data_IF_700624042930
#
_entry.id   IF_700624042930
#
_cell.length_a   1.000
_cell.length_b   1.000
_cell.length_c   1.000
_cell.angle_alpha   90.00
_cell.angle_beta   90.00
_cell.angle_gamma   90.00
#
_symmetry.space_group_name_H-M   'P 1'
#
loop_
_entity.id
_entity.type
_entity.pdbx_description
1 polymer ?
#
# COMPACT_ATOMS: atom_id res chain seq x y z
N UNK A 1 29.00 -22.80 10.70
CA UNK A 1 27.74 -22.85 10.80
C UNK A 1 27.16 -23.54 9.26
N UNK A 2 26.39 -24.43 9.12
CA UNK A 2 25.86 -24.96 7.45
C UNK A 2 24.51 -25.36 7.57
N UNK A 3 23.49 -25.53 6.52
CA UNK A 3 22.30 -25.62 6.48
C UNK A 3 21.60 -26.71 7.47
N UNK A 4 20.93 -26.59 7.59
CA UNK A 4 20.13 -27.49 8.84
C UNK A 4 20.56 -26.94 10.53
N UNK A 5 21.64 -25.68 10.19
CA UNK A 5 22.01 -25.58 11.77
C UNK A 5 20.59 -24.91 12.44
N UNK A 6 20.32 -24.65 13.63
CA UNK A 6 19.38 -23.78 14.35
C UNK A 6 19.67 -22.98 15.20
N UNK A 7 19.32 -22.37 15.53
CA UNK A 7 19.38 -21.12 17.30
C UNK A 7 19.64 -19.97 16.98
N UNK A 8 20.51 -19.54 18.01
CA UNK A 8 20.65 -18.01 18.16
C UNK A 8 22.09 -17.82 17.33
N UNK A 9 22.94 -18.47 17.34
CA UNK A 9 23.57 -17.72 16.49
C UNK A 9 23.77 -17.76 14.63
N UNK A 10 22.39 -18.53 14.44
CA UNK A 10 21.91 -18.46 13.11
C UNK A 10 21.30 -16.89 12.87
N UNK A 11 20.28 -17.02 14.18
CA UNK A 11 19.42 -15.96 14.16
C UNK A 11 20.62 -14.56 14.40
N UNK A 12 21.79 -14.49 14.84
CA UNK A 12 22.88 -13.29 14.86
C UNK A 12 23.20 -13.01 13.29
N UNK A 13 23.70 -14.68 13.10
CA UNK A 13 23.89 -14.22 11.03
C UNK A 13 23.44 -13.93 10.34
N UNK A 14 21.72 -14.32 10.17
CA UNK A 14 20.85 -13.88 9.25
C UNK A 14 20.94 -12.04 9.79
N UNK A 15 20.66 -11.65 11.27
CA UNK A 15 20.67 -9.95 11.27
C UNK A 15 22.10 -9.55 10.71
N UNK A 16 23.42 -10.33 10.68
CA UNK A 16 24.35 -9.18 10.34
C UNK A 16 24.47 -9.47 8.94
N UNK A 17 23.91 -10.50 8.02
CA UNK A 17 23.24 -10.48 6.59
C UNK A 17 22.46 -9.74 6.20
N UNK A 18 21.53 -9.14 7.02
CA UNK A 18 20.94 -8.01 6.43
C UNK A 18 20.85 -6.56 7.23
N UNK A 19 22.00 -6.12 7.76
CA UNK A 19 22.84 -5.02 8.08
C UNK A 19 23.47 -4.76 7.21
N UNK A 20 24.19 -5.90 6.19
CA UNK A 20 24.51 -5.56 4.62
C UNK A 20 24.36 -5.87 3.42
N UNK A 21 22.53 -6.12 3.62
CA UNK A 21 21.85 -6.22 2.42
C UNK A 21 21.83 -7.72 1.47
N UNK A 22 22.13 -8.47 2.31
CA UNK A 22 22.65 -10.15 1.79
C UNK A 22 21.62 -10.90 2.43
N UNK A 23 20.63 -10.83 3.08
CA UNK A 23 19.78 -11.05 3.49
C UNK A 23 18.30 -10.61 3.84
N UNK A 24 17.12 -10.89 2.91
CA UNK A 24 15.92 -10.37 2.84
C UNK A 24 14.89 -10.78 3.92
N UNK A 25 13.99 -10.90 4.78
CA UNK A 25 12.70 -11.42 5.07
C UNK A 25 12.78 -11.62 6.87
N UNK A 26 12.34 -12.13 7.56
CA UNK A 26 12.26 -12.62 8.42
C UNK A 26 13.52 -13.29 9.78
N UNK A 27 14.16 -12.82 10.35
CA UNK A 27 15.12 -13.98 11.32
C UNK A 27 14.68 -15.34 11.86
N UNK A 28 14.59 -16.78 11.04
CA UNK A 28 14.34 -17.76 11.41
C UNK A 28 14.39 -18.49 12.79
N UNK A 29 15.97 -17.74 12.43
CA UNK A 29 17.65 -18.71 13.42
C UNK A 29 17.26 -20.22 12.97
N UNK A 30 17.39 -20.44 11.39
CA UNK A 30 16.87 -21.93 10.76
C UNK A 30 17.91 -21.25 10.07
N UNK A 31 18.64 -22.01 9.45
CA UNK A 31 19.99 -22.24 8.34
C UNK A 31 19.02 -23.04 6.85
N UNK A 32 18.47 -22.07 6.59
CA UNK A 32 17.47 -22.86 5.24
C UNK A 32 18.64 -22.17 3.77
N UNK A 33 17.48 -22.43 3.18
CA UNK A 33 17.95 -21.78 1.54
C UNK A 33 18.05 -20.13 1.14
N UNK A 34 17.48 -19.80 1.78
CA UNK A 34 17.80 -17.96 1.45
C UNK A 34 18.85 -17.58 2.59
N UNK A 35 19.38 -18.45 4.02
CA UNK A 35 20.58 -17.90 4.85
C UNK A 35 21.66 -18.77 3.74
N UNK A 36 21.41 -19.84 3.07
CA UNK A 36 22.59 -20.74 2.31
C UNK A 36 22.70 -19.44 1.24
N UNK A 37 21.83 -18.64 0.35
CA UNK A 37 21.85 -17.80 -1.05
C UNK A 37 22.82 -16.71 -0.12
N UNK A 38 22.17 -16.33 0.46
CA UNK A 38 23.02 -14.68 1.40
C UNK A 38 23.97 -15.00 2.07
N UNK A 39 24.72 -16.38 2.02
CA UNK A 39 25.79 -16.63 2.67
C UNK A 39 26.64 -16.58 1.42
N UNK A 40 26.17 -17.31 0.35
CA UNK A 40 27.14 -17.04 -0.89
C UNK A 40 27.57 -16.29 -1.37
N UNK A 41 26.13 -15.23 -1.57
CA UNK A 41 26.39 -13.72 -2.18
C UNK A 41 27.81 -12.87 -1.40
N UNK A 42 27.26 -12.88 -0.01
CA UNK A 42 28.14 -12.17 0.64
C UNK A 42 29.81 -12.70 0.66
N UNK A 43 29.71 -14.53 0.83
CA UNK A 43 31.09 -15.11 0.69
C UNK A 43 31.97 -14.84 -0.85
N UNK A 44 30.96 -14.85 -2.32
CA UNK A 44 32.09 -14.31 -3.24
C UNK A 44 32.35 -12.87 -3.71
N UNK A 45 31.23 -11.93 -3.32
CA UNK A 45 31.33 -10.46 -3.10
C UNK A 45 32.58 -10.16 -2.52
N UNK A 46 33.05 -11.00 -0.76
CA UNK A 46 33.82 -10.60 -0.05
C UNK A 46 35.36 -11.37 -0.75
N UNK A 47 35.60 -12.34 -1.86
CA UNK A 47 36.62 -13.09 -2.62
C UNK A 47 37.21 -14.49 -1.30
N UNK A 48 35.94 -15.07 -0.57
CA UNK A 48 35.76 -15.67 0.69
C UNK A 48 35.73 -16.98 0.02
N UNK A 49 35.75 -18.37 0.19
CA UNK A 49 35.54 -20.17 -0.07
C UNK A 49 33.73 -19.43 -0.18
N UNK A 50 33.06 -19.96 -1.64
CA UNK A 50 31.47 -19.95 -2.03
C UNK A 50 31.25 -21.07 -1.50
N UNK A 51 31.28 -21.20 0.11
CA UNK A 51 30.71 -22.59 -0.03
C UNK A 51 29.08 -22.43 0.42
N UNK A 52 28.68 -21.40 0.72
CA UNK A 52 27.40 -21.16 1.55
C UNK A 52 27.74 -21.75 3.21
N UNK A 53 28.74 -22.36 3.42
CA UNK A 53 28.97 -22.51 5.15
C UNK A 53 29.87 -21.24 5.69
N UNK A 54 28.95 -21.15 6.54
CA UNK A 54 29.79 -19.85 7.57
C UNK A 54 31.36 -20.60 8.17
N UNK A 55 32.14 -20.57 8.07
CA UNK A 55 33.54 -20.60 8.85
C UNK A 55 34.34 -19.71 9.65
N UNK A 56 34.80 -20.00 9.98
CA UNK A 56 35.93 -18.70 10.77
C UNK A 56 36.00 -17.28 10.44
N UNK A 57 36.89 -17.46 9.12
CA UNK A 57 37.10 -16.68 7.81
C UNK A 57 35.91 -15.58 7.89
N UNK A 58 34.46 -16.26 7.45
CA UNK A 58 33.74 -15.59 6.99
C UNK A 58 32.90 -14.90 8.11
N UNK A 59 32.86 -15.32 9.37
CA UNK A 59 32.04 -14.85 10.59
C UNK A 59 33.34 -13.77 10.96
N UNK A 60 34.44 -13.90 10.90
CA UNK A 60 35.21 -12.77 11.13
C UNK A 60 35.07 -11.23 10.24
N UNK A 61 34.89 -12.15 9.17
CA UNK A 61 34.44 -10.78 8.15
C UNK A 61 33.30 -10.26 8.35
N UNK A 62 32.11 -11.20 8.40
CA UNK A 62 31.25 -10.22 9.03
C UNK A 62 31.22 -9.45 10.42
N UNK A 63 31.85 -9.83 11.60
CA UNK A 63 31.93 -9.07 12.94
C UNK A 63 32.65 -7.55 12.60
N UNK A 64 33.83 -7.58 11.55
CA UNK A 64 34.30 -6.67 11.13
C UNK A 64 33.04 -5.46 10.36
N UNK A 65 32.32 -6.00 9.88
CA UNK A 65 31.27 -5.27 8.91
C UNK A 65 30.43 -4.74 10.07
N UNK A 66 29.68 -4.95 10.80
CA UNK A 66 28.49 -5.56 11.52
C UNK A 66 28.53 -5.01 13.22
N UNK A 67 27.70 -4.08 13.58
CA UNK A 67 27.24 -4.04 14.86
C UNK A 67 26.80 -5.46 15.23
N UNK A 68 27.25 -5.88 16.79
CA UNK A 68 26.20 -6.70 17.59
C UNK A 68 24.53 -6.44 17.08
N UNK A 69 23.83 -7.51 16.70
CA UNK A 69 22.57 -7.32 16.62
C UNK A 69 21.69 -7.18 18.64
N UNK A 70 21.39 -6.70 18.41
CA UNK A 70 19.98 -6.53 19.80
C UNK A 70 19.08 -8.02 19.82
N UNK A 71 18.90 -8.09 21.01
CA UNK A 71 17.68 -9.36 20.99
C UNK A 71 16.85 -9.20 20.42
N UNK A 72 16.15 -7.45 20.31
CA UNK A 72 14.78 -7.48 19.47
C UNK A 72 15.23 -7.62 18.15
N UNK A 73 16.32 -7.28 17.67
CA UNK A 73 16.56 -7.47 16.21
C UNK A 73 16.88 -9.27 16.04
N UNK A 74 17.06 -9.87 16.35
CA UNK A 74 17.32 -11.26 16.49
C UNK A 74 16.05 -12.34 16.65
N UNK A 75 15.26 -11.38 17.42
CA UNK A 75 13.68 -12.00 17.68
C UNK A 75 12.22 -11.36 16.53
N UNK A 76 12.99 -10.29 16.04
CA UNK A 76 11.82 -9.55 15.23
C UNK A 76 11.06 -8.26 16.08
N UNK A 77 11.42 -8.40 17.10
CA UNK A 77 10.72 -7.69 18.21
C UNK A 77 10.78 -6.18 17.41
N UNK A 78 9.81 -5.71 17.22
CA UNK A 78 9.71 -4.11 17.25
C UNK A 78 9.02 -3.77 18.22
N UNK A 79 10.26 -2.40 18.78
CA UNK A 79 9.43 -1.93 20.07
C UNK A 79 9.13 -0.21 19.46
N UNK A 80 8.43 0.59 19.72
CA UNK A 80 7.85 1.48 19.79
C UNK A 80 9.12 2.67 19.56
N UNK A 81 9.28 3.65 18.37
CA UNK A 81 9.93 4.47 18.02
C UNK A 81 9.24 5.66 19.57
N UNK A 82 10.54 7.05 19.64
CA UNK A 82 9.60 8.13 20.40
C UNK A 82 8.20 8.66 19.51
N UNK A 83 7.17 8.97 20.64
CA UNK A 83 6.06 9.46 19.82
C UNK A 83 6.34 11.02 19.33
N UNK A 84 5.91 11.07 18.06
CA UNK A 84 5.95 12.56 17.41
C UNK A 84 5.11 13.48 17.60
N UNK A 85 3.35 12.19 17.72
CA UNK A 85 2.07 13.04 18.13
C UNK A 85 1.14 11.71 19.00
N UNK A 86 0.64 12.05 20.09
CA UNK A 86 0.21 11.36 21.46
C UNK A 86 -1.38 12.18 21.52
N UNK A 87 -2.26 11.35 22.64
CA UNK A 87 -3.21 12.25 23.10
C UNK A 87 -2.92 13.51 23.70
N UNK A 88 -3.93 14.41 23.04
CA UNK A 88 -3.75 15.61 23.81
C UNK A 88 -2.30 16.77 22.88
N UNK A 89 -2.15 15.77 21.98
CA UNK A 89 -0.89 16.53 21.54
C UNK A 89 -2.14 17.78 19.90
N UNK A 90 -1.51 19.11 19.67
CA UNK A 90 -2.73 20.00 18.77
C UNK A 90 -1.63 20.33 17.65
N UNK A 91 -2.80 20.91 16.95
CA UNK A 91 -1.36 21.88 15.39
C UNK A 91 -1.76 21.04 14.44
N UNK A 92 -1.03 21.92 13.66
CA UNK A 92 -1.14 21.14 11.28
C UNK A 92 -0.58 19.77 11.62
N UNK A 93 0.14 19.10 12.17
CA UNK A 93 0.59 17.87 11.59
C UNK A 93 -0.49 17.00 12.70
N UNK A 94 -1.43 17.17 13.47
CA UNK A 94 -2.67 16.19 13.91
C UNK A 94 -3.35 16.39 12.66
N UNK A 95 -3.56 17.83 12.41
CA UNK A 95 -4.67 18.04 11.11
C UNK A 95 -4.26 16.97 9.59
N UNK A 96 -2.98 16.91 9.59
CA UNK A 96 -2.41 15.79 8.83
C UNK A 96 -2.55 14.33 8.84
N UNK A 97 -2.24 13.81 10.07
CA UNK A 97 -2.71 12.70 10.24
C UNK A 97 -3.76 12.19 10.27
N UNK A 98 -4.86 13.41 10.75
CA UNK A 98 -6.61 12.56 10.67
C UNK A 98 -6.98 12.55 9.83
N UNK A 99 -6.62 13.62 8.42
CA UNK A 99 -6.88 13.76 7.31
C UNK A 99 -6.59 12.89 6.58
N UNK A 100 -4.94 12.05 6.48
CA UNK A 100 -4.42 11.22 5.91
C UNK A 100 -5.11 9.64 6.28
N UNK A 101 -5.50 9.68 7.33
CA UNK A 101 -6.54 8.27 8.20
C UNK A 101 -7.42 8.31 7.65
N UNK A 102 -8.22 10.00 7.39
CA UNK A 102 -9.92 9.73 6.71
C UNK A 102 -9.21 9.66 5.47
N UNK A 103 -8.45 9.37 4.66
CA UNK A 103 -8.19 9.31 3.34
C UNK A 103 -7.97 7.64 2.95
N UNK A 104 -7.38 7.46 3.69
CA UNK A 104 -7.56 5.46 4.14
C UNK A 104 -8.45 4.92 4.56
N UNK A 105 -9.69 5.84 5.10
CA UNK A 105 -10.98 5.05 5.55
C UNK A 105 -10.38 4.67 7.20
N UNK A 106 -9.39 5.01 7.94
CA UNK A 106 -9.32 5.00 9.40
C UNK A 106 -9.91 5.54 10.21
N UNK A 107 -10.20 7.12 9.74
CA UNK A 107 -10.79 7.98 10.35
C UNK A 107 -12.34 8.74 9.57
N UNK A 108 -13.09 8.71 10.74
CA UNK A 108 -14.45 9.24 9.70
C UNK A 108 -14.97 10.52 10.54
N UNK A 109 -14.43 11.10 11.84
CA UNK A 109 -14.42 12.30 12.38
C UNK A 109 -14.03 13.63 11.21
N UNK A 110 -14.40 14.42 11.91
CA UNK A 110 -14.10 15.98 11.49
C UNK A 110 -12.45 15.76 11.63
N UNK A 111 -11.54 16.31 10.58
CA UNK A 111 -10.04 16.89 11.11
C UNK A 111 -10.45 17.90 11.82
N UNK A 112 -9.34 17.92 13.20
CA UNK A 112 -9.38 18.63 14.54
C UNK A 112 -7.82 19.20 14.49
N UNK A 113 -7.86 20.01 15.18
CA UNK A 113 -6.57 20.49 15.22
C UNK A 113 -6.06 19.56 16.70
N UNK A 114 -6.80 18.88 17.43
CA UNK A 114 -6.63 17.71 18.93
C UNK A 114 -6.85 16.58 18.71
N UNK A 115 -5.25 16.03 18.99
CA UNK A 115 -5.24 14.27 18.86
C UNK A 115 -6.11 13.95 20.10
N UNK A 116 -7.48 13.54 20.16
CA UNK A 116 -8.68 12.81 21.08
C UNK A 116 -8.62 11.42 20.97
N UNK A 117 -9.35 10.62 21.12
CA UNK A 117 -9.59 9.67 21.91
C UNK A 117 -10.01 8.64 20.49
N UNK A 118 -10.68 9.59 19.77
CA UNK A 118 -10.72 9.01 18.25
C UNK A 118 -10.10 9.09 17.18
N UNK A 119 -8.80 9.98 17.60
CA UNK A 119 -7.73 9.57 16.60
C UNK A 119 -6.96 8.36 17.06
N UNK A 120 -6.74 8.35 18.55
CA UNK A 120 -5.68 7.61 19.15
C UNK A 120 -6.40 5.63 18.58
N UNK A 121 -7.75 5.71 18.80
CA UNK A 121 -8.53 4.76 18.53
C UNK A 121 -8.09 4.51 16.69
N UNK A 122 -8.07 5.22 15.79
CA UNK A 122 -7.71 5.14 14.50
C UNK A 122 -6.51 5.23 14.52
N UNK A 123 -5.06 5.34 15.01
CA UNK A 123 -4.56 5.51 15.12
C UNK A 123 -3.77 3.52 15.29
N UNK A 124 -4.26 3.28 16.94
CA UNK A 124 -4.05 2.11 17.15
C UNK A 124 -4.60 0.64 15.70
N UNK A 125 -5.77 1.48 15.47
CA UNK A 125 -6.36 0.56 14.28
C UNK A 125 -5.50 0.32 13.28
N UNK A 126 -5.20 0.90 12.57
CA UNK A 126 -4.00 1.67 11.31
C UNK A 126 -2.35 0.73 11.73
N UNK A 127 -2.36 0.74 13.26
CA UNK A 127 -1.40 0.51 14.09
C UNK A 127 -0.91 -0.94 13.56
N UNK A 128 -2.13 -1.64 14.24
CA UNK A 128 -2.75 -3.47 14.35
C UNK A 128 -2.71 -4.08 12.94
N UNK A 129 -3.53 -3.10 11.73
CA UNK A 129 -3.23 -3.69 10.45
C UNK A 129 -2.09 -3.49 9.87
N UNK A 130 -0.93 -2.62 10.13
CA UNK A 130 0.44 -2.64 9.81
C UNK A 130 1.20 -3.58 10.43
N UNK A 131 0.78 -4.16 11.45
CA UNK A 131 1.77 -4.95 12.46
C UNK A 131 2.86 -4.28 13.00
N UNK A 132 2.40 -2.60 13.48
CA UNK A 132 3.47 -2.05 14.25
C UNK A 132 3.19 -2.23 15.23
N UNK A 133 3.96 -1.55 16.19
CA UNK A 133 3.67 -1.47 17.67
C UNK A 133 2.36 -0.55 18.12
N UNK A 134 1.11 -1.18 18.65
CA UNK A 134 -0.01 -0.67 19.04
C UNK A 134 0.05 0.02 20.10
N UNK A 135 0.45 1.23 19.66
CA UNK A 135 0.75 2.10 21.19
C UNK A 135 -0.45 3.68 21.21
N UNK A 136 -1.13 3.52 19.68
CA UNK A 136 -2.20 4.80 19.91
C UNK A 136 -0.80 5.80 19.48
N UNK A 137 0.19 5.91 19.86
CA UNK A 137 0.68 7.17 19.66
C UNK A 137 1.73 6.95 18.08
N UNK A 138 1.85 8.40 17.94
CA UNK A 138 2.05 8.01 16.46
C UNK A 138 3.64 8.34 16.16
N UNK A 139 4.44 7.09 16.54
CA UNK A 139 6.20 7.16 15.84
C UNK A 139 6.56 7.28 14.57
N UNK A 140 7.67 7.83 14.02
CA UNK A 140 8.17 8.34 12.94
C UNK A 140 8.06 7.06 11.74
N UNK A 141 7.88 5.62 12.32
CA UNK A 141 7.50 4.77 11.52
C UNK A 141 5.97 4.44 11.10
N UNK A 142 5.20 4.95 12.11
CA UNK A 142 3.98 4.94 12.09
C UNK A 142 3.68 5.93 11.04
N UNK A 143 4.32 7.05 11.38
CA UNK A 143 3.89 8.35 10.01
C UNK A 143 4.29 8.04 8.85
N UNK A 144 5.64 7.45 8.36
CA UNK A 144 6.24 7.00 7.41
C UNK A 144 5.19 6.04 6.42
N UNK A 145 4.38 5.36 7.01
CA UNK A 145 3.86 4.20 6.58
C UNK A 145 2.93 4.87 6.21
N UNK A 146 2.34 5.89 7.00
CA UNK A 146 0.43 6.45 6.71
C UNK A 146 0.59 7.33 5.19
N UNK A 147 2.15 8.19 5.36
CA UNK A 147 2.36 9.11 4.10
C UNK A 147 2.60 8.42 3.03
N UNK A 148 3.11 7.07 3.18
CA UNK A 148 3.27 6.13 1.68
C UNK A 148 1.91 5.84 1.17
N UNK A 149 1.21 5.51 2.06
CA UNK A 149 -0.39 4.96 1.59
C UNK A 149 -1.02 6.20 1.20
N UNK A 150 -0.71 7.56 1.34
CA UNK A 150 -1.54 8.68 1.16
C UNK A 150 -1.17 9.35 0.59
N UNK A 151 -1.78 10.56 -0.53
CA UNK A 151 -1.34 11.58 -0.65
C UNK A 151 -0.98 12.53 0.01
N UNK A 152 -0.64 13.70 -0.31
CA UNK A 152 -0.58 14.98 0.79
C UNK A 152 -2.66 15.47 0.58
N UNK A 153 -2.70 15.65 2.09
CA UNK A 153 -4.05 16.41 1.70
C UNK A 153 -4.08 17.85 1.98
N UNK A 154 -5.36 18.09 1.01
CA UNK A 154 -5.11 19.50 0.43
C UNK A 154 -5.88 20.07 1.31
N UNK A 155 -5.84 21.68 1.15
CA UNK A 155 -6.70 22.32 2.21
C UNK A 155 -8.36 22.46 2.53
N UNK A 156 -9.17 21.95 1.49
CA UNK A 156 -10.43 21.66 1.88
C UNK A 156 -10.67 20.28 2.77
N UNK A 157 -9.38 18.98 3.12
CA UNK A 157 -9.62 17.80 3.45
C UNK A 157 -8.69 18.51 5.21
N UNK A 158 -8.26 19.43 4.78
CA UNK A 158 -7.54 19.88 6.66
C UNK A 158 -8.40 20.43 6.79
N UNK A 159 -9.27 21.26 6.35
CA UNK A 159 -10.19 22.12 6.75
C UNK A 159 -11.46 21.70 6.61
N UNK A 160 -11.81 20.71 6.64
CA UNK A 160 -13.34 19.68 6.80
C UNK A 160 -14.90 20.64 5.42
N UNK A 161 -13.33 21.29 4.79
CA UNK A 161 -14.52 21.80 3.97
C UNK A 161 -15.02 20.89 2.86
N UNK A 162 -16.20 20.40 2.58
CA UNK A 162 -16.59 19.62 1.59
C UNK A 162 -16.24 20.43 0.46
N UNK A 163 -15.35 19.22 -0.18
CA UNK A 163 -14.85 20.23 -1.71
C UNK A 163 -15.89 21.38 -2.23
N UNK A 164 -16.39 22.31 -2.50
CA UNK A 164 -16.62 22.84 -3.30
C UNK A 164 -16.44 21.85 -5.12
N UNK A 165 -17.85 20.99 -4.83
CA UNK A 165 -18.24 20.01 -6.12
C UNK A 165 -18.34 21.40 -7.81
N UNK A 166 -17.22 22.03 -7.63
CA UNK A 166 -17.11 22.24 -9.15
C UNK A 166 -17.20 20.57 -9.38
N UNK A 167 -18.20 20.03 -10.09
CA UNK A 167 -17.84 18.71 -10.69
C UNK A 167 -16.60 18.97 -11.27
N UNK A 168 -15.59 17.92 -11.30
CA UNK A 168 -14.76 18.28 -11.73
C UNK A 168 -14.88 18.38 -13.47
N UNK A 169 -14.97 19.29 -13.84
CA UNK A 169 -15.67 19.73 -15.31
C UNK A 169 -15.70 18.26 -16.00
N UNK A 170 -16.83 17.57 -15.93
CA UNK A 170 -17.07 16.20 -16.00
C UNK A 170 -16.34 16.45 -17.84
N UNK A 171 -15.52 15.20 -17.92
CA UNK A 171 -15.38 14.87 -19.67
C UNK A 171 -16.13 15.21 -19.97
N UNK A 172 -16.53 16.23 -21.66
CA UNK A 172 -17.59 16.25 -21.98
C UNK A 172 -18.27 14.68 -22.72
N UNK A 173 -17.46 13.95 -22.97
CA UNK A 173 -18.16 12.41 -23.04
C UNK A 173 -18.51 12.19 -21.83
N UNK A 174 -18.49 12.08 -20.99
CA UNK A 174 -19.42 11.19 -19.95
C UNK A 174 -20.98 12.33 -19.33
N UNK A 175 -21.08 13.82 -20.24
CA UNK A 175 -22.64 14.50 -19.97
C UNK A 175 -23.76 13.94 -20.32
N UNK A 176 -23.14 13.27 -21.36
CA UNK A 176 -25.00 12.04 -21.81
C UNK A 176 -25.29 10.69 -22.02
N UNK A 177 -25.86 10.22 -21.38
CA UNK A 177 -25.83 8.81 -21.37
C UNK A 177 -25.37 8.22 -20.05
N UNK A 178 -24.92 7.08 -19.85
CA UNK A 178 -24.14 6.50 -19.13
C UNK A 178 -22.59 6.30 -19.03
N UNK A 179 -21.79 6.59 -18.04
CA UNK A 179 -20.27 6.73 -18.36
C UNK A 179 -19.68 6.38 -16.76
N UNK A 180 -18.47 5.64 -16.89
CA UNK A 180 -17.19 5.42 -15.97
C UNK A 180 -16.27 6.72 -16.20
N UNK A 181 -16.41 8.14 -15.64
CA UNK A 181 -16.09 9.12 -15.69
C UNK A 181 -14.32 8.82 -15.22
N UNK A 182 -13.08 8.34 -15.39
CA UNK A 182 -11.96 8.12 -14.73
C UNK A 182 -11.18 9.22 -14.99
N UNK A 183 -10.67 10.00 -13.97
CA UNK A 183 -9.33 10.86 -14.58
C UNK A 183 -8.60 10.50 -13.47
N UNK A 184 -7.10 10.22 -14.57
CA UNK A 184 -5.82 10.53 -13.64
C UNK A 184 -4.90 11.20 -13.21
N UNK A 185 -5.66 12.65 -12.89
CA UNK A 185 -4.87 13.76 -12.24
C UNK A 185 -6.26 13.73 -10.98
N UNK A 186 -7.04 13.33 -11.03
CA UNK A 186 -7.78 13.21 -9.74
C UNK A 186 -7.87 12.25 -9.01
N UNK A 187 -7.37 11.16 -9.19
CA UNK A 187 -7.15 10.05 -8.94
C UNK A 187 -8.59 9.44 -9.02
N UNK A 188 -9.75 9.43 -9.91
CA UNK A 188 -10.81 9.59 -9.34
C UNK A 188 -11.85 8.55 -10.42
N UNK A 189 -12.81 7.60 -10.14
CA UNK A 189 -13.79 6.83 -10.99
C UNK A 189 -14.95 7.95 -10.58
N UNK A 190 -15.67 8.35 -11.18
CA UNK A 190 -17.03 8.92 -11.30
C UNK A 190 -17.81 8.28 -11.86
N UNK A 191 -18.71 7.30 -11.52
CA UNK A 191 -20.52 7.05 -11.89
C UNK A 191 -21.19 8.53 -12.52
N UNK A 192 -21.73 8.30 -13.93
CA UNK A 192 -22.58 9.62 -14.46
C UNK A 192 -23.39 8.90 -15.21
N UNK A 193 -24.45 9.78 -14.91
CA UNK A 193 -25.67 9.14 -16.15
C UNK A 193 -26.65 10.36 -16.40
N UNK A 194 -26.63 11.07 -17.16
CA UNK A 194 -26.66 12.04 -18.09
C UNK A 194 -26.17 13.74 -16.98
N UNK A 195 -24.68 13.40 -17.42
CA UNK A 195 -24.02 14.34 -16.83
C UNK A 195 -24.26 14.42 -14.90
N UNK A 196 -24.96 13.83 -14.58
CA UNK A 196 -25.11 13.81 -12.93
C UNK A 196 -24.65 12.85 -12.21
N UNK A 197 -23.63 13.10 -11.52
CA UNK A 197 -22.76 12.78 -10.59
C UNK A 197 -23.49 11.44 -9.75
N UNK A 198 -23.45 10.20 -9.62
CA UNK A 198 -24.63 9.31 -9.10
C UNK A 198 -23.20 9.12 -7.63
N UNK A 199 -22.45 8.63 -8.09
CA UNK A 199 -20.96 8.32 -6.85
C UNK A 199 -20.18 8.57 -7.59
N UNK A 200 -18.53 9.20 -6.27
CA UNK A 200 -17.70 8.96 -7.21
C UNK A 200 -16.25 7.59 -5.85
N UNK A 201 -15.47 7.70 -6.44
CA UNK A 201 -14.61 6.99 -5.62
C UNK A 201 -13.44 7.07 -5.79
N UNK A 202 -12.32 7.27 -5.08
CA UNK A 202 -10.80 6.81 -5.30
C UNK A 202 -10.10 5.69 -5.59
N UNK A 203 -9.12 5.77 -6.93
CA UNK A 203 -8.76 5.03 -8.12
C UNK A 203 -7.07 5.14 -7.79
N UNK A 204 -6.66 3.74 -8.26
CA UNK A 204 -4.83 3.62 -8.65
C UNK A 204 -4.96 3.12 -10.02
N UNK A 205 -3.95 3.73 -10.35
CA UNK A 205 -3.76 3.55 -12.34
C UNK A 205 -2.99 2.44 -12.59
N UNK A 206 -2.14 2.06 -13.79
CA UNK A 206 -1.08 1.46 -14.02
C UNK A 206 -0.07 2.00 -14.05
N UNK A 207 1.32 1.37 -13.72
CA UNK A 207 2.38 2.46 -13.57
C UNK A 207 3.09 2.96 -14.95
N UNK A 208 4.18 3.20 -15.00
CA UNK A 208 4.35 3.92 -16.47
C UNK A 208 4.90 2.97 -17.22
N UNK A 209 5.53 1.52 -16.71
CA UNK A 209 5.44 0.46 -17.30
C UNK A 209 4.18 -0.13 -18.11
N UNK A 210 3.44 -0.04 -18.02
CA UNK A 210 1.79 -1.09 -17.87
C UNK A 210 0.48 -0.05 -17.42
N UNK A 211 0.71 1.27 -18.43
CA UNK A 211 -0.35 2.47 -18.42
C UNK A 211 -1.80 2.11 -18.72
N UNK A 212 -2.52 2.91 -17.11
CA UNK A 212 -3.98 2.38 -17.49
C UNK A 212 -4.34 3.52 -19.12
N UNK A 213 -4.94 3.33 -20.53
CA UNK A 213 -4.94 3.49 -21.31
C UNK A 213 -5.88 4.39 -20.99
N UNK A 214 -5.69 5.71 -21.56
CA UNK A 214 -6.61 6.83 -22.20
C UNK A 214 -7.20 6.69 -23.09
N UNK A 215 -8.86 7.07 -23.30
CA UNK A 215 -9.54 6.84 -24.81
C UNK A 215 -10.94 6.86 -23.95
N UNK A 216 -12.00 6.68 -25.04
CA UNK A 216 -13.25 6.30 -24.72
C UNK A 216 -13.11 4.50 -25.26
N UNK A 217 -14.19 3.98 -24.53
CA UNK A 217 -14.08 2.34 -24.37
C UNK A 217 -15.53 2.48 -23.89
N UNK A 218 -16.28 1.09 -24.03
CA UNK A 218 -17.24 0.45 -23.23
C UNK A 218 -16.93 -0.68 -21.88
N UNK A 219 -18.02 -0.77 -21.57
CA UNK A 219 -17.85 -2.36 -20.59
C UNK A 219 -17.78 -3.30 -21.70
N UNK A 220 -17.33 -4.17 -21.88
CA UNK A 220 -17.45 -5.30 -22.70
C UNK A 220 -18.29 -6.76 -21.99
N UNK A 221 -17.40 -6.85 -21.22
CA UNK A 221 -17.49 -7.99 -20.15
C UNK A 221 -17.28 -7.96 -18.29
N UNK A 222 -18.26 -8.45 -17.92
CA UNK A 222 -18.39 -8.16 -16.43
C UNK A 222 -17.79 -9.91 -15.84
N UNK A 223 -17.38 -9.61 -14.36
CA UNK A 223 -17.59 -11.29 -13.75
C UNK A 223 -16.92 -10.79 -12.30
N UNK A 224 -17.89 -11.15 -11.19
CA UNK A 224 -17.91 -10.62 -9.84
C UNK A 224 -16.52 -11.25 -9.49
N UNK A 225 -16.59 -12.48 -9.69
CA UNK A 225 -15.49 -13.33 -8.51
C UNK A 225 -14.06 -13.71 -9.80
N UNK A 226 -14.18 -12.70 -10.02
CA UNK A 226 -12.97 -12.77 -11.71
C UNK A 226 -10.94 -13.25 -11.10
N UNK A 227 -10.74 -14.02 -11.03
CA UNK A 227 -9.44 -14.48 -10.86
C UNK A 227 -8.54 -14.60 -12.79
N UNK A 228 -7.60 -13.01 -12.68
CA UNK A 228 -6.66 -13.42 -13.65
C UNK A 228 -6.06 -14.38 -13.73
N UNK A 229 -5.91 -14.47 -15.41
CA UNK A 229 -5.38 -15.87 -15.93
C UNK A 229 -3.97 -15.63 -16.11
N UNK A 230 -2.96 -13.98 -16.35
CA UNK A 230 -1.94 -13.43 -16.47
C UNK A 230 -1.17 -13.60 -14.91
N UNK A 231 -2.23 -13.09 -13.86
CA UNK A 231 -1.20 -12.89 -13.03
C UNK A 231 -1.87 -13.05 -11.61
N UNK A 232 -2.29 -14.69 -11.71
CA UNK A 232 -3.38 -15.38 -11.09
C UNK A 232 -3.79 -14.85 -9.66
N UNK A 233 -4.15 -13.49 -10.19
CA UNK A 233 -5.06 -12.28 -8.76
C UNK A 233 -6.26 -12.57 -8.86
N UNK A 234 -6.75 -12.19 -7.95
CA UNK A 234 -8.33 -12.19 -7.41
C UNK A 234 -8.62 -10.72 -8.04
N UNK A 235 -9.49 -10.74 -8.98
CA UNK A 235 -10.02 -9.13 -9.41
C UNK A 235 -11.64 -8.98 -8.63
N UNK A 236 -12.10 -9.05 -7.82
CA UNK A 236 -13.64 -9.15 -7.23
C UNK A 236 -14.09 -8.03 -8.33
N UNK A 237 -15.21 -7.57 -8.68
CA UNK A 237 -15.98 -7.14 -9.67
C UNK A 237 -15.55 -6.41 -11.12
N UNK A 238 -15.05 -7.30 -11.45
CA UNK A 238 -14.22 -6.27 -12.81
C UNK A 238 -15.00 -6.69 -13.74
N UNK A 239 -15.07 -5.17 -14.51
CA UNK A 239 -15.73 -4.83 -15.24
C UNK A 239 -14.81 -4.50 -16.47
N UNK A 240 -14.12 -5.19 -17.32
CA UNK A 240 -13.96 -4.99 -18.68
C UNK A 240 -13.87 -4.27 -19.77
N UNK A 241 -12.51 -3.08 -19.89
CA UNK A 241 -12.74 -2.41 -21.09
C UNK A 241 -11.92 -1.81 -22.31
N UNK A 242 -10.99 -2.85 -22.26
CA UNK A 242 -10.05 -2.60 -22.89
C UNK A 242 -8.80 -3.44 -23.06
N UNK A 243 -8.71 -4.43 -23.80
CA UNK A 243 -7.85 -5.73 -23.93
C UNK A 243 -7.17 -5.88 -22.86
N UNK A 244 -7.84 -6.52 -21.78
CA UNK A 244 -7.79 -6.59 -20.30
C UNK A 244 -7.63 -6.05 -19.51
N UNK A 245 -7.54 -4.42 -19.67
CA UNK A 245 -7.68 -3.91 -18.69
C UNK A 245 -9.27 -3.89 -18.14
N UNK A 246 -9.19 -3.28 -16.69
CA UNK A 246 -10.75 -3.79 -16.15
C UNK A 246 -10.52 -2.71 -14.75
N UNK A 247 -11.99 -2.09 -14.50
CA UNK A 247 -11.97 -1.71 -12.77
C UNK A 247 -12.44 -2.65 -12.33
N UNK A 248 -11.99 -2.84 -11.18
CA UNK A 248 -12.13 -4.11 -9.93
C UNK A 248 -11.24 -3.91 -8.93
N UNK A 249 -12.24 -4.56 -7.55
CA UNK A 249 -11.49 -3.93 -6.62
C UNK A 249 -10.17 -4.51 -6.37
N UNK A 250 -9.36 -3.77 -5.77
CA UNK A 250 -8.15 -4.23 -5.15
C UNK A 250 -7.63 -4.44 -3.82
N UNK A 251 -7.51 -5.71 -3.15
CA UNK A 251 -7.13 -5.99 -1.99
C UNK A 251 -5.71 -5.36 -1.70
N UNK A 252 -4.93 -4.87 -2.51
CA UNK A 252 -3.49 -4.35 -2.65
C UNK A 252 -3.76 -3.50 -2.62
N UNK A 253 -4.58 -2.21 -3.33
CA UNK A 253 -4.97 -0.59 -2.99
C UNK A 253 -5.71 -0.38 -1.79
N UNK A 254 -6.34 -1.32 -1.44
CA UNK A 254 -7.12 -0.90 -0.02
C UNK A 254 -5.78 -1.09 1.01
N UNK A 255 -4.63 -2.25 0.49
CA UNK A 255 -3.98 -2.41 2.01
C UNK A 255 -2.83 -1.62 1.61
N UNK A 256 -2.41 -1.02 0.76
CA UNK A 256 -1.64 -0.37 0.24
C UNK A 256 -1.31 1.03 0.02
N UNK A 257 -2.63 1.91 -0.48
CA UNK A 257 -2.77 3.22 -0.74
C UNK A 257 -2.25 3.06 -2.35
N UNK A 258 -1.79 4.65 -2.19
CA UNK A 258 -0.84 4.95 -3.06
C UNK A 258 0.92 4.49 -3.51
N UNK A 259 0.41 3.60 -1.96
CA UNK A 259 1.99 3.06 -2.49
C UNK A 259 2.53 1.37 -3.26
N UNK A 260 2.53 2.17 -5.08
CA UNK A 260 2.21 0.91 -5.54
C UNK A 260 1.63 1.07 -6.66
N UNK A 261 1.31 0.43 -8.37
CA UNK A 261 0.42 0.49 -9.18
C UNK A 261 -0.64 -0.68 -9.38
N UNK A 262 -1.22 -0.50 -10.18
CA UNK A 262 -1.68 -1.76 -10.89
C UNK A 262 -0.59 -2.12 -12.43
N UNK A 263 -1.42 -3.31 -12.92
CA UNK A 263 -0.57 -3.76 -14.52
C UNK A 263 -1.46 -3.00 -15.63
N UNK A 264 -1.96 -1.58 -15.37
CA UNK A 264 -2.90 -1.15 -16.38
C UNK A 264 -4.58 -1.51 -15.79
N UNK A 265 -4.93 -1.50 -15.22
CA UNK A 265 -6.60 -2.01 -14.32
C UNK A 265 -6.80 -0.51 -13.71
N UNK A 266 -7.84 -0.19 -13.38
CA UNK A 266 -8.24 0.64 -12.60
C UNK A 266 -8.62 0.03 -11.04
N UNK A 267 -7.86 0.15 -10.10
CA UNK A 267 -8.09 -0.56 -8.92
C UNK A 267 -8.65 0.49 -7.98
N UNK A 268 -10.33 0.05 -7.74
CA UNK A 268 -10.95 0.52 -6.43
C UNK A 268 -10.05 -0.01 -5.34
N UNK A 269 -10.46 0.46 -4.11
CA UNK A 269 -10.18 0.17 -2.82
C UNK A 269 -11.55 0.40 -1.66
N UNK A 270 -12.50 0.73 -2.16
CA UNK A 270 -14.25 0.41 -1.48
C UNK A 270 -14.87 -0.41 -2.06
N UNK A 271 -14.57 -1.44 -1.60
CA UNK A 271 -15.38 -2.77 -1.71
C UNK A 271 -17.03 -2.47 -1.89
N UNK A 272 -17.70 -2.46 -0.60
CA UNK A 272 -18.88 -1.90 -0.91
C UNK A 272 -19.03 -1.13 -1.53
N UNK A 273 -18.27 -0.20 -2.06
CA UNK A 273 -18.82 1.15 -3.70
C UNK A 273 -18.88 -0.03 -4.85
N UNK A 274 -17.85 -0.31 -4.86
CA UNK A 274 -17.28 -0.98 -5.86
C UNK A 274 -18.88 -2.32 -6.16
N UNK A 275 -18.90 -2.99 -5.51
CA UNK A 275 -19.75 -4.24 -5.21
C UNK A 275 -21.09 -3.14 -5.89
N UNK A 276 -21.47 -1.79 -5.13
CA UNK A 276 -23.01 -1.48 -5.78
C UNK A 276 -22.90 -0.64 -6.80
N UNK A 277 -21.73 -0.51 -7.30
CA UNK A 277 -21.34 0.02 -8.38
C UNK A 277 -21.31 -0.76 -9.65
N UNK A 278 -20.72 -2.43 -9.36
CA UNK A 278 -21.32 -3.63 -10.34
C UNK A 278 -22.44 -3.58 -10.42
N UNK A 279 -23.38 -3.78 -9.69
CA UNK A 279 -24.78 -3.93 -9.88
C UNK A 279 -25.37 -3.13 -10.80
N UNK A 280 -24.97 -1.77 -11.22
CA UNK A 280 -25.77 -0.42 -11.70
C UNK A 280 -24.66 -0.75 -13.37
N UNK A 281 -23.68 -1.24 -13.21
CA UNK A 281 -22.81 -1.14 -14.77
C UNK A 281 -23.56 -2.38 -15.44
N UNK A 282 -23.91 -1.65 -16.82
CA UNK A 282 -23.85 -2.93 -17.95
C UNK A 282 -23.00 -2.55 -18.86
N UNK A 283 -23.16 -3.88 -19.21
CA UNK A 283 -22.16 -3.99 -20.84
C UNK A 283 -22.63 -3.43 -21.87
N UNK A 284 -21.67 -2.31 -22.73
CA UNK A 284 -22.13 -1.13 -23.26
C UNK A 284 -22.17 0.20 -22.57
N UNK A 285 -22.04 0.20 -21.45
CA UNK A 285 -21.83 1.57 -20.66
C UNK A 285 -20.50 1.97 -20.55
N UNK A 286 -20.52 3.19 -21.31
CA UNK A 286 -19.25 4.05 -21.33
C UNK A 286 -18.04 3.86 -20.51
N UNK A 287 -16.59 3.80 -20.78
CA UNK A 287 -15.77 4.26 -19.98
C UNK A 287 -14.68 5.35 -20.32
N UNK A 288 -14.59 6.22 -19.93
CA UNK A 288 -14.03 7.47 -20.42
C UNK A 288 -12.68 7.81 -19.64
N UNK A 289 -11.62 7.21 -19.80
CA UNK A 289 -10.61 7.37 -19.40
C UNK A 289 -9.70 8.63 -19.89
N UNK A 290 -9.38 9.51 -19.19
CA UNK A 290 -9.07 10.82 -18.93
C UNK A 290 -7.88 11.03 -18.20
N UNK A 291 -6.72 12.49 -18.01
CA UNK A 291 -5.72 13.03 -17.61
C UNK A 291 -6.59 14.28 -17.02
#
# INVERSE_FOLDING_TARGET
MKAGTTGAQVRELQHRLQQLAWFEGKITGTYGRDTTAAVRGYQAKRGLPTSGEVDQKTWDSLLERTKKPTRDQMYNILRPGPALLKEGSTGATVRDLQARLKQIGWFSGKVTETYGPSTAKAVKDFQTKRGIPVTGEVDQRTFDRLKAMTRQPTHEELNNLQPKVDAPRLDPRCMAGRALCISKSANRLTWVVDGKVQTSMSVRFGSELTPTREGSFQVNFKSRDHVSTLYHTKMPFAMFFSGGQAVHYSADFAARGYNGASHGCVNVRNYDGIAALFDQVHPGDKVIVHR
#
